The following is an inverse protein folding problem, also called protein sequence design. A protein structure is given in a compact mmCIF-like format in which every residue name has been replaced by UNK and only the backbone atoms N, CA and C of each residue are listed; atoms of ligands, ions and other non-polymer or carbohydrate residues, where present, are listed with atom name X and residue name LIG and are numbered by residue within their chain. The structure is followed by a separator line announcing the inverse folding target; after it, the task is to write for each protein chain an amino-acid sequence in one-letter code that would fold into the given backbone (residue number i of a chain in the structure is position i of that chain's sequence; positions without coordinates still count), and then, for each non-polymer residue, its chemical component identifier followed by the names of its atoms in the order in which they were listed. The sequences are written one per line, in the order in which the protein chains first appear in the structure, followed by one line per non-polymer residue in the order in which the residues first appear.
data_IF_401623208992
#
_entry.id   IF_401623208992
#
_cell.length_a   1.000
_cell.length_b   1.000
_cell.length_c   1.000
_cell.angle_alpha   90.00
_cell.angle_beta   90.00
_cell.angle_gamma   90.00
#
_symmetry.space_group_name_H-M   'P 1'
#
loop_
_entity.id
_entity.type
_entity.pdbx_description
1 polymer ?
#
# COMPACT_ATOMS: atom_id res chain seq x y z
N UNK A 1 -14.48 -14.68 19.58
CA UNK A 1 -13.68 -15.27 17.77
C UNK A 1 -12.05 -15.30 19.07
N UNK A 2 -11.39 -16.68 18.55
CA UNK A 2 -9.69 -16.81 19.10
C UNK A 2 -8.93 -15.39 18.08
N UNK A 3 -8.24 -14.78 18.40
CA UNK A 3 -6.89 -13.99 17.89
C UNK A 3 -6.06 -14.84 17.10
N UNK A 4 -6.24 -16.08 16.93
CA UNK A 4 -5.61 -16.85 16.56
C UNK A 4 -5.44 -17.28 14.47
N UNK A 5 -4.44 -17.05 14.43
CA UNK A 5 -4.16 -16.53 13.00
C UNK A 5 -5.08 -15.68 11.85
N UNK A 6 -4.81 -14.35 11.98
CA UNK A 6 -5.06 -13.80 10.58
C UNK A 6 -3.95 -14.16 9.71
N UNK A 7 -4.39 -14.47 8.12
CA UNK A 7 -3.97 -15.14 7.31
C UNK A 7 -3.18 -13.37 6.94
N UNK A 8 -2.21 -13.99 5.58
CA UNK A 8 -1.35 -12.73 5.07
C UNK A 8 -2.12 -12.02 4.23
N UNK A 9 -2.95 -12.75 3.71
CA UNK A 9 -4.09 -12.16 2.66
C UNK A 9 -5.54 -11.38 3.28
N UNK A 10 -5.79 -12.19 5.06
CA UNK A 10 -6.75 -10.59 5.58
C UNK A 10 -6.07 -9.77 5.88
N UNK A 11 -4.79 -9.56 6.32
CA UNK A 11 -3.72 -8.99 6.92
C UNK A 11 -4.02 -7.85 5.79
N UNK A 12 -3.64 -7.82 4.54
CA UNK A 12 -3.58 -7.13 3.25
C UNK A 12 -4.55 -6.41 2.63
N UNK A 13 -5.83 -7.65 3.23
CA UNK A 13 -7.33 -6.98 2.82
C UNK A 13 -7.68 -5.24 4.04
N UNK A 14 -6.96 -6.00 5.21
CA UNK A 14 -7.38 -4.96 6.41
C UNK A 14 -6.77 -4.02 5.91
N UNK A 15 -5.17 -3.65 5.42
CA UNK A 15 -4.51 -2.64 5.23
C UNK A 15 -5.37 -2.16 3.99
N UNK A 16 -5.63 -2.63 2.66
CA UNK A 16 -5.87 -2.26 1.62
C UNK A 16 -7.47 -1.53 2.11
N UNK A 17 -8.63 -1.99 3.07
CA UNK A 17 -9.79 -1.58 3.71
C UNK A 17 -9.07 -0.20 4.10
N UNK A 18 -8.80 0.04 4.91
CA UNK A 18 -8.36 1.34 5.89
C UNK A 18 -7.41 2.35 4.44
N UNK A 19 -6.42 1.82 3.53
CA UNK A 19 -6.49 3.07 1.90
C UNK A 19 -7.27 3.17 1.83
N UNK A 20 -8.37 2.68 1.76
CA UNK A 20 -9.36 3.07 0.87
C UNK A 20 -10.61 3.91 1.47
N UNK A 21 -10.05 3.57 2.94
CA UNK A 21 -11.28 4.74 3.64
C UNK A 21 -10.80 5.94 3.79
N UNK A 22 -9.26 6.19 3.65
CA UNK A 22 -8.41 7.06 4.02
C UNK A 22 -8.62 7.88 2.56
N UNK A 23 -8.87 7.62 1.74
CA UNK A 23 -8.50 7.84 0.63
C UNK A 23 -10.34 8.25 0.07
N UNK A 24 -11.44 7.73 0.61
CA UNK A 24 -12.57 7.97 0.32
C UNK A 24 -12.83 9.42 1.52
N UNK A 25 -12.12 9.32 2.37
CA UNK A 25 -12.62 10.49 3.17
C UNK A 25 -11.51 11.60 2.70
N UNK A 26 -10.64 11.62 2.19
CA UNK A 26 -9.27 12.73 1.91
C UNK A 26 -8.69 12.65 3.35
N UNK A 27 -8.10 11.73 4.17
CA UNK A 27 -7.51 11.85 5.34
C UNK A 27 -6.38 11.67 5.28
N UNK A 28 -5.66 12.50 4.97
CA UNK A 28 -3.93 12.72 4.86
C UNK A 28 -3.60 12.06 6.51
N UNK A 29 -3.81 12.64 7.49
CA UNK A 29 -3.18 11.98 8.46
C UNK A 29 -3.52 10.33 8.82
N UNK A 30 -4.87 9.99 8.49
CA UNK A 30 -4.96 8.14 8.26
C UNK A 30 -4.36 7.63 7.74
N UNK A 31 -3.93 8.36 6.29
CA UNK A 31 -3.24 7.53 5.09
C UNK A 31 -1.88 7.92 5.66
N UNK A 32 -1.29 8.79 6.62
CA UNK A 32 0.06 9.09 6.88
C UNK A 32 0.54 7.89 8.13
N UNK A 33 -1.07 7.64 9.16
CA UNK A 33 -0.30 6.74 10.73
C UNK A 33 -0.51 5.63 9.95
N UNK A 34 -0.51 5.08 9.10
CA UNK A 34 -0.48 3.89 8.28
C UNK A 34 1.05 3.77 7.85
N UNK A 35 1.78 4.49 7.36
CA UNK A 35 2.85 4.72 6.91
C UNK A 35 3.90 3.49 8.57
N UNK A 36 5.23 3.10 8.15
CA UNK A 36 6.04 2.83 9.27
C UNK A 36 6.68 4.60 9.79
N UNK A 37 6.97 4.46 11.47
CA UNK A 37 7.57 5.48 11.59
C UNK A 37 9.17 6.00 11.40
N UNK A 38 9.62 4.88 10.79
CA UNK A 38 10.77 5.30 9.67
C UNK A 38 10.35 5.87 8.17
N UNK A 39 8.93 4.93 7.64
CA UNK A 39 8.49 5.85 6.33
C UNK A 39 8.78 7.19 6.11
N UNK A 40 7.78 7.46 7.34
CA UNK A 40 7.29 8.94 7.74
C UNK A 40 8.28 9.97 7.58
N UNK A 41 9.35 9.35 8.48
CA UNK A 41 10.65 10.47 8.23
C UNK A 41 11.31 10.29 6.96
N UNK A 42 11.85 9.23 6.24
CA UNK A 42 12.48 9.27 4.80
C UNK A 42 11.82 9.41 3.85
N UNK A 43 10.13 9.58 3.82
CA UNK A 43 9.24 9.78 2.66
C UNK A 43 9.28 11.48 2.44
N UNK A 44 10.38 11.70 2.03
CA UNK A 44 9.68 13.66 1.60
C UNK A 44 8.41 13.78 1.28
N UNK A 45 8.35 14.77 1.87
CA UNK A 45 6.74 15.65 2.05
C UNK A 45 5.50 14.62 1.63
N UNK A 46 5.72 13.70 2.64
CA UNK A 46 4.24 12.73 2.36
C UNK A 46 3.09 13.56 1.85
N UNK A 47 2.73 14.15 3.03
CA UNK A 47 1.73 14.96 3.16
C UNK A 47 1.32 15.20 1.54
N UNK A 48 1.85 16.39 1.28
CA UNK A 48 1.71 16.77 -0.35
C UNK A 48 1.71 15.12 -1.29
N UNK A 49 2.50 13.78 -1.11
CA UNK A 49 2.90 12.86 -2.08
C UNK A 49 1.18 12.36 -1.78
N UNK A 50 0.66 12.06 -0.41
CA UNK A 50 -0.94 11.80 -0.34
C UNK A 50 -1.91 12.52 -0.57
N UNK A 51 -1.84 14.06 -0.68
CA UNK A 51 -2.94 14.91 -1.14
C UNK A 51 -2.93 14.47 -2.81
N UNK A 52 -1.76 14.19 -4.05
CA UNK A 52 -1.21 14.00 -4.69
C UNK A 52 -2.15 12.31 -5.10
N UNK A 53 -2.23 11.63 -4.35
CA UNK A 53 -3.14 10.00 -4.40
C UNK A 53 -4.45 10.44 -4.40
N UNK A 54 -5.16 11.24 -3.49
CA UNK A 54 -6.40 11.52 -3.82
C UNK A 54 -6.67 12.11 -4.55
N UNK A 55 -5.99 12.81 -5.44
CA UNK A 55 -6.30 14.20 -6.56
C UNK A 55 -6.04 12.92 -8.16
N UNK A 56 -5.04 11.59 -7.77
CA UNK A 56 -5.00 10.67 -8.42
C UNK A 56 -6.51 10.01 -8.95
N UNK A 57 -6.97 9.54 -7.79
CA UNK A 57 -8.11 8.70 -7.65
C UNK A 57 -9.70 9.49 -8.15
N UNK A 58 -9.48 9.56 -9.61
CA UNK A 58 -10.77 10.05 -10.08
C UNK A 58 -12.07 8.93 -9.94
N UNK A 59 -13.14 9.98 -9.36
CA UNK A 59 -14.29 9.26 -9.46
C UNK A 59 -14.93 8.83 -7.82
N UNK A 60 -15.95 8.43 -7.56
CA UNK A 60 -15.83 7.57 -6.25
C UNK A 60 -15.55 6.26 -6.23
N UNK A 61 -14.63 5.70 -5.15
CA UNK A 61 -14.09 4.73 -4.90
C UNK A 61 -15.31 3.53 -5.01
N UNK A 62 -15.70 2.50 -5.73
CA UNK A 62 -16.61 1.61 -5.61
C UNK A 62 -16.54 0.26 -4.95
N UNK A 63 -15.27 -0.07 -5.16
CA UNK A 63 -14.83 -1.46 -4.96
C UNK A 63 -13.33 -2.02 -5.33
N UNK A 64 -12.93 -2.71 -4.29
CA UNK A 64 -11.71 -3.04 -4.25
C UNK A 64 -11.13 -4.90 -3.87
N UNK A 65 -10.34 -5.44 -5.31
CA UNK A 65 -10.30 -6.74 -4.91
C UNK A 65 -8.96 -6.88 -5.56
N UNK A 66 -8.01 -8.04 -5.02
CA UNK A 66 -6.86 -8.36 -5.17
C UNK A 66 -6.02 -9.77 -3.95
N UNK A 67 -5.09 -9.64 -4.23
CA UNK A 67 -4.15 -10.56 -3.11
C UNK A 67 -3.17 -9.99 -2.58
N UNK A 68 -2.30 -10.95 -2.04
CA UNK A 68 -0.85 -10.36 -1.41
C UNK A 68 -0.01 -11.78 -1.73
N UNK A 69 1.43 -10.87 -1.95
CA UNK A 69 2.47 -12.42 -1.69
C UNK A 69 3.07 -11.68 -0.32
N UNK A 70 3.83 -12.65 0.06
CA UNK A 70 4.39 -12.54 1.42
C UNK A 70 5.88 -13.17 1.50
N UNK A 71 6.85 -12.76 1.98
CA UNK A 71 8.38 -13.15 2.00
C UNK A 71 8.50 -12.97 3.52
N UNK A 72 9.39 -14.13 4.23
CA UNK A 72 9.64 -14.31 5.74
C UNK A 72 10.96 -14.51 5.51
N UNK A 73 11.94 -13.70 6.61
CA UNK A 73 13.11 -14.15 6.45
C UNK A 73 12.97 -14.31 8.21
N UNK A 74 13.92 -15.35 8.70
CA UNK A 74 14.28 -15.59 10.54
C UNK A 74 15.65 -15.63 10.60
N UNK A 75 16.09 -14.80 11.39
CA UNK A 75 17.85 -14.88 11.67
C UNK A 75 17.76 -15.05 13.07
N UNK A 76 18.35 -15.77 13.80
CA UNK A 76 18.88 -15.99 14.50
C UNK A 76 17.51 -16.06 15.43
N UNK A 77 16.33 -16.36 15.36
CA UNK A 77 14.99 -16.37 16.31
C UNK A 77 14.65 -14.97 16.26
N UNK A 78 14.49 -14.08 15.49
CA UNK A 78 13.80 -12.46 15.22
C UNK A 78 13.36 -13.22 13.65
N UNK A 79 12.19 -12.68 13.49
CA UNK A 79 11.27 -12.80 12.30
C UNK A 79 10.78 -11.40 11.66
N UNK A 80 10.78 -11.44 10.83
CA UNK A 80 10.31 -10.34 9.55
C UNK A 80 9.84 -10.48 8.80
N UNK A 81 8.63 -10.29 8.59
CA UNK A 81 7.55 -10.86 7.29
C UNK A 81 7.47 -9.27 6.70
N UNK A 82 7.43 -9.37 5.34
CA UNK A 82 6.91 -9.04 4.29
C UNK A 82 5.74 -9.06 3.80
N UNK A 83 4.81 -7.83 3.26
CA UNK A 83 3.65 -7.99 2.56
C UNK A 83 3.64 -7.30 1.26
N UNK A 84 3.35 -7.76 0.52
CA UNK A 84 3.54 -7.17 -0.90
C UNK A 84 1.94 -7.22 -1.12
N UNK A 85 1.06 -6.27 -1.23
CA UNK A 85 -0.52 -6.43 -1.66
C UNK A 85 -0.64 -5.85 -3.27
N UNK A 86 -1.87 -6.65 -3.88
CA UNK A 86 -1.75 -6.38 -5.54
C UNK A 86 -2.91 -6.17 -5.54
N UNK A 87 -3.99 -5.34 -5.76
CA UNK A 87 -5.47 -4.61 -5.87
C UNK A 87 -5.48 -4.12 -6.79
N UNK A 88 -6.99 -4.50 -7.71
CA UNK A 88 -7.62 -3.68 -8.40
C UNK A 88 -8.35 -2.92 -7.48
N UNK A 89 -8.33 -1.58 -8.01
CA UNK A 89 -9.69 -0.51 -7.51
C UNK A 89 -10.55 -0.01 -8.61
N UNK A 90 -12.07 -0.30 -8.59
CA UNK A 90 -13.00 0.24 -9.39
C UNK A 90 -13.70 1.68 -8.86
N UNK A 91 -13.89 2.72 -9.32
CA UNK A 91 -14.32 3.85 -9.43
C UNK A 91 -15.09 4.23 -10.26
N UNK A 92 -16.42 5.17 -10.11
CA UNK A 92 -17.05 5.66 -10.63
C UNK A 92 -16.51 6.09 -12.44
N UNK A 93 -15.66 6.37 -12.28
CA UNK A 93 -14.81 7.40 -13.65
C UNK A 93 -14.12 5.94 -14.23
N UNK A 94 -13.19 5.31 -13.84
CA UNK A 94 -12.06 4.58 -14.29
C UNK A 94 -11.70 3.35 -13.33
N UNK A 95 -10.80 2.47 -13.66
CA UNK A 95 -10.14 1.47 -13.01
C UNK A 95 -8.64 1.48 -12.46
N UNK A 96 -8.07 1.40 -11.58
CA UNK A 96 -6.40 1.51 -10.93
C UNK A 96 -6.46 -0.05 -10.42
N UNK A 97 -4.65 -0.23 -10.86
CA UNK A 97 -4.19 -1.14 -9.60
C UNK A 97 -3.23 -0.14 -8.71
N UNK A 98 -3.06 -1.00 -7.97
CA UNK A 98 -2.42 -0.62 -6.56
C UNK A 98 -1.93 -1.56 -6.14
N UNK A 99 -0.36 -1.18 -6.32
CA UNK A 99 0.56 -2.19 -5.07
C UNK A 99 0.78 -1.36 -4.05
N UNK A 100 0.36 -1.73 -2.69
CA UNK A 100 1.44 -1.83 -1.44
C UNK A 100 2.64 -2.38 -0.88
N UNK A 101 3.46 -2.16 0.02
CA UNK A 101 3.93 -2.79 0.52
C UNK A 101 4.53 -2.06 2.22
N UNK A 102 4.45 -3.51 2.65
CA UNK A 102 5.05 -3.21 4.36
C UNK A 102 5.45 -3.93 5.02
N UNK A 103 5.70 -3.72 6.24
CA UNK A 103 6.19 -4.99 7.04
C UNK A 103 4.94 -5.33 7.99
N UNK A 104 4.73 -6.09 8.13
CA UNK A 104 3.54 -6.86 8.96
C UNK A 104 3.88 -7.11 10.34
N UNK A 105 5.76 -7.88 10.58
CA UNK A 105 5.93 -7.74 11.58
C UNK A 105 7.65 -7.85 11.18
N UNK A 106 8.47 -6.85 11.84
CA UNK A 106 9.60 -6.82 12.45
C UNK A 106 10.61 -6.87 14.12
N UNK A 107 10.74 -8.25 13.67
CA UNK A 107 11.10 -8.40 15.51
C UNK A 107 12.57 -7.75 15.51
N UNK A 108 13.33 -7.17 14.08
CA UNK A 108 14.68 -6.51 14.82
C UNK A 108 14.52 -5.11 14.46
N UNK A 109 14.07 -4.38 14.05
CA UNK A 109 13.62 -3.06 14.38
C UNK A 109 11.78 -2.74 13.84
N UNK A 110 11.24 -2.31 15.03
CA UNK A 110 9.54 -2.50 15.07
C UNK A 110 9.39 -0.97 14.41
N UNK A 111 10.16 -0.04 14.66
CA UNK A 111 9.92 1.12 13.43
C UNK A 111 9.72 0.79 11.75
N UNK A 112 10.11 -0.20 11.34
CA UNK A 112 9.93 -0.27 9.97
C UNK A 112 8.38 -1.23 10.11
N UNK A 113 7.93 -1.77 10.60
CA UNK A 113 6.13 -2.10 10.82
C UNK A 113 5.38 -1.31 10.32
N UNK A 114 4.40 -1.73 9.33
CA UNK A 114 3.50 -0.62 8.71
C UNK A 114 3.93 -0.40 7.25
N UNK A 115 3.02 0.34 6.01
CA UNK A 115 3.82 0.76 4.99
C UNK A 115 4.78 1.10 4.53
N UNK A 116 5.59 1.35 3.83
CA UNK A 116 6.76 1.78 3.31
C UNK A 116 6.74 2.11 1.99
N UNK A 117 5.61 1.37 1.29
CA UNK A 117 5.51 2.32 -0.35
C UNK A 117 4.03 1.81 -0.77
N UNK A 118 3.63 2.59 -2.18
CA UNK A 118 2.43 2.46 -2.48
C UNK A 118 2.65 2.79 -3.93
N UNK A 119 2.44 1.79 -4.62
CA UNK A 119 2.66 2.66 -6.24
C UNK A 119 0.76 2.15 -6.76
N UNK A 120 0.40 3.09 -8.16
CA UNK A 120 -0.43 3.15 -8.57
C UNK A 120 -0.34 3.90 -9.90
N UNK A 121 -1.28 2.94 -10.45
CA UNK A 121 -1.35 3.56 -12.16
C UNK A 121 -2.74 3.05 -12.41
N UNK A 122 -3.37 3.53 -13.59
CA UNK A 122 -4.65 3.22 -14.42
C UNK A 122 -4.42 1.84 -15.18
N UNK A 123 -5.70 1.66 -15.42
CA UNK A 123 -5.58 0.11 -15.76
C UNK A 123 -5.46 0.71 -17.78
N UNK A 124 -5.42 1.28 -18.28
CA UNK A 124 -5.20 2.32 -19.47
C UNK A 124 -3.44 1.96 -19.26
N UNK A 125 -2.57 2.71 -18.33
CA UNK A 125 -1.45 2.43 -18.22
C UNK A 125 -0.64 0.86 -18.21
N UNK A 126 -1.59 0.24 -16.93
CA UNK A 126 -1.24 -1.45 -17.16
C UNK A 126 -1.07 -1.72 -18.04
N UNK A 127 -1.90 -1.53 -18.99
CA UNK A 127 -2.20 -2.46 -20.41
C UNK A 127 -1.16 -2.26 -21.29
N UNK A 128 -0.34 -1.38 -21.29
CA UNK A 128 1.03 -0.97 -22.25
C UNK A 128 2.07 -2.06 -22.05
N UNK A 129 2.34 -2.41 -23.61
CA UNK A 129 3.18 -3.73 -23.35
C UNK A 129 4.54 -3.10 -22.75
N UNK A 130 4.69 -2.35 -22.55
CA UNK A 130 6.23 -1.93 -22.03
C UNK A 130 5.74 -1.04 -19.97
N UNK A 131 5.25 -1.78 -19.59
CA UNK A 131 4.98 -0.88 -18.24
C UNK A 131 5.89 -1.86 -17.52
N UNK A 132 6.05 -1.04 -16.12
CA UNK A 132 7.05 -2.17 -15.30
C UNK A 132 6.83 -1.34 -13.86
N UNK A 133 6.19 -2.12 -12.75
CA UNK A 133 6.43 -1.55 -11.28
C UNK A 133 7.97 -1.68 -10.93
N UNK A 134 8.66 -0.85 -11.09
CA UNK A 134 10.22 -0.64 -10.58
C UNK A 134 10.43 1.01 -10.36
N UNK A 135 9.85 1.00 -9.25
CA UNK A 135 10.17 1.94 -7.86
C UNK A 135 11.17 1.38 -6.45
N UNK A 136 12.36 1.20 -6.73
CA UNK A 136 12.94 0.46 -4.96
C UNK A 136 13.27 1.54 -4.48
N UNK A 137 12.36 2.39 -4.08
CA UNK A 137 12.39 3.25 -3.38
C UNK A 137 11.55 3.72 -2.77
N UNK A 138 11.22 3.55 -1.11
CA UNK A 138 10.18 3.67 -0.56
C UNK A 138 9.63 5.14 -0.98
N UNK A 139 8.03 5.02 -0.71
CA UNK A 139 7.19 6.35 -1.07
C UNK A 139 5.79 5.75 -1.54
N UNK A 140 5.70 7.28 -2.04
CA UNK A 140 4.03 7.53 -3.00
C UNK A 140 4.49 7.61 -4.18
N UNK A 141 4.23 6.65 -5.23
CA UNK A 141 4.21 7.02 -6.57
C UNK A 141 2.98 6.42 -7.20
N UNK A 142 2.50 7.76 -8.52
CA UNK A 142 2.30 7.63 -9.36
C UNK A 142 2.29 7.28 -10.67
N UNK A 143 2.01 6.40 -11.21
CA UNK A 143 2.26 6.09 -12.57
C UNK A 143 1.84 7.29 -13.96
N UNK A 144 2.47 7.93 -13.92
CA UNK A 144 1.70 8.36 -15.42
C UNK A 144 2.63 8.50 -16.54
N UNK A 145 1.52 8.78 -17.74
CA UNK A 145 2.84 8.63 -19.05
C UNK A 145 3.66 9.64 -19.22
#
# INVERSE_FOLDING_TARGET
MSDWFISEQEEADKMMEQIIEACRKQDTQKLKELFSESSRKNIKNIDVKIDELFQYLKGDIQTFEGDCASSSDSDHGKKIIELDGMYNISTSSEKYHMNFYMYSQNDSDSKEVGLYKIEIATEEMVSEDNFVWDNPEEGIFLMTQ
#
